data_IF_916623984317
#
_entry.id   IF_916623984317
#
_cell.length_a   1.000
_cell.length_b   1.000
_cell.length_c   1.000
_cell.angle_alpha   90.00
_cell.angle_beta   90.00
_cell.angle_gamma   90.00
#
_symmetry.space_group_name_H-M   'P 1'
#
loop_
_entity.id
_entity.type
_entity.pdbx_description
1 polymer ?
#
# COMPACT_ATOMS: atom_id res chain seq x y z
N UNK A 1 78.87 30.09 -34.34
CA UNK A 1 78.53 28.75 -33.23
C UNK A 1 77.23 28.84 -32.81
N UNK A 2 75.87 28.62 -33.63
CA UNK A 2 74.88 29.32 -32.70
C UNK A 2 73.95 27.72 -32.05
N UNK A 3 73.64 28.43 -30.97
CA UNK A 3 73.08 27.38 -30.28
C UNK A 3 71.80 27.32 -29.94
N UNK A 4 71.08 26.79 -30.74
CA UNK A 4 69.24 27.16 -31.00
C UNK A 4 68.52 26.38 -29.40
N UNK A 5 68.57 26.74 -28.66
CA UNK A 5 67.37 26.59 -27.34
C UNK A 5 66.26 26.56 -27.83
N UNK A 6 65.41 25.03 -27.89
CA UNK A 6 64.30 25.12 -28.23
C UNK A 6 63.59 24.92 -26.69
N UNK A 7 62.81 25.69 -26.65
CA UNK A 7 61.58 25.72 -25.59
C UNK A 7 60.44 24.95 -25.80
N UNK A 8 60.56 23.35 -24.75
CA UNK A 8 59.26 22.57 -24.75
C UNK A 8 58.13 23.35 -24.05
N UNK A 9 57.24 23.79 -24.86
CA UNK A 9 56.10 24.74 -23.93
C UNK A 9 54.87 23.00 -23.60
N UNK A 10 54.94 22.83 -22.57
CA UNK A 10 54.04 21.64 -22.13
C UNK A 10 52.67 22.06 -21.65
N UNK A 11 51.60 22.02 -22.37
CA UNK A 11 50.50 22.36 -22.41
C UNK A 11 49.63 20.94 -21.54
N UNK A 12 49.48 21.52 -20.03
CA UNK A 12 48.79 20.65 -18.71
C UNK A 12 47.24 21.18 -19.35
N UNK A 13 46.73 20.06 -20.28
CA UNK A 13 45.22 19.81 -20.47
C UNK A 13 44.87 19.61 -19.16
N UNK A 14 43.89 20.11 -18.12
CA UNK A 14 43.69 20.40 -16.46
C UNK A 14 41.69 19.62 -17.77
N UNK A 15 41.62 18.55 -17.31
CA UNK A 15 40.45 18.05 -17.40
C UNK A 15 39.70 17.97 -16.21
N UNK A 16 38.75 18.91 -15.84
CA UNK A 16 38.10 19.50 -15.17
C UNK A 16 36.63 18.57 -15.11
N UNK A 17 36.64 17.37 -14.49
CA UNK A 17 35.39 16.69 -14.99
C UNK A 17 34.35 17.54 -13.77
N UNK A 18 33.76 18.25 -14.34
CA UNK A 18 32.54 18.76 -13.91
C UNK A 18 31.64 17.51 -13.20
N UNK A 19 31.86 17.23 -12.40
CA UNK A 19 31.01 16.19 -11.39
C UNK A 19 29.45 17.61 -11.35
N UNK A 20 28.73 16.93 -12.29
CA UNK A 20 27.60 17.62 -12.89
C UNK A 20 26.71 16.95 -11.33
N UNK A 21 26.48 18.01 -10.53
CA UNK A 21 25.71 17.52 -8.66
C UNK A 21 24.12 17.18 -9.84
N UNK A 22 23.79 15.70 -10.03
CA UNK A 22 22.50 15.94 -10.39
C UNK A 22 21.62 16.53 -9.39
N UNK A 23 20.85 17.23 -9.79
CA UNK A 23 19.94 17.67 -8.46
C UNK A 23 19.09 16.74 -8.12
N UNK A 24 18.88 16.14 -7.01
CA UNK A 24 18.47 15.01 -5.88
C UNK A 24 17.05 15.81 -5.98
N UNK A 25 15.54 14.61 -6.77
CA UNK A 25 14.87 15.06 -6.72
C UNK A 25 14.21 14.86 -5.20
N UNK A 26 13.53 15.61 -4.58
CA UNK A 26 12.72 15.38 -3.31
C UNK A 26 11.05 14.40 -3.58
N UNK A 27 11.02 13.48 -2.83
CA UNK A 27 9.47 13.15 -3.36
C UNK A 27 9.20 12.43 -1.45
N UNK A 28 7.69 12.91 -1.63
CA UNK A 28 7.34 12.57 -0.45
C UNK A 28 5.90 11.73 -0.87
N UNK A 29 6.04 10.71 0.11
CA UNK A 29 5.44 9.82 0.04
C UNK A 29 4.26 9.13 1.71
N UNK A 30 3.00 9.17 1.30
CA UNK A 30 1.84 8.86 2.65
C UNK A 30 1.96 7.40 2.60
N UNK A 31 1.81 6.79 3.80
CA UNK A 31 2.16 5.38 4.00
C UNK A 31 0.69 5.11 4.21
N UNK A 32 0.00 4.02 3.82
CA UNK A 32 -1.50 3.89 4.33
C UNK A 32 -1.86 3.71 5.88
N UNK A 33 -0.58 3.16 6.70
CA UNK A 33 -0.61 2.50 7.87
C UNK A 33 0.24 3.12 8.95
N UNK A 34 1.06 3.01 9.87
CA UNK A 34 2.24 3.15 10.76
C UNK A 34 2.89 1.56 9.64
N UNK A 35 4.12 1.80 9.70
CA UNK A 35 5.25 1.31 9.02
C UNK A 35 5.29 0.07 9.28
N UNK A 36 5.31 -0.91 8.53
CA UNK A 36 5.31 -2.66 8.89
C UNK A 36 5.73 -3.44 7.76
N UNK A 37 5.73 -4.83 7.84
CA UNK A 37 6.39 -5.23 6.84
C UNK A 37 6.00 -5.21 5.30
N UNK A 38 4.43 -5.04 4.74
CA UNK A 38 3.75 -4.57 3.74
C UNK A 38 4.71 -2.99 3.31
N UNK A 39 5.16 -2.18 3.53
CA UNK A 39 5.96 -1.10 3.22
C UNK A 39 7.50 -1.49 3.33
N UNK A 40 8.34 -3.13 3.14
CA UNK A 40 8.98 -3.44 3.35
C UNK A 40 10.37 -2.86 1.72
N UNK A 41 9.60 -2.74 0.44
CA UNK A 41 9.89 -2.90 -0.62
C UNK A 41 10.56 -0.77 -0.42
N UNK A 42 10.08 0.01 -0.10
CA UNK A 42 10.49 0.94 0.18
C UNK A 42 11.36 1.28 1.12
N UNK A 43 11.23 0.84 2.65
CA UNK A 43 12.02 0.30 3.37
C UNK A 43 13.52 0.08 2.65
N UNK A 44 13.78 -1.06 1.87
CA UNK A 44 14.53 -1.67 1.40
C UNK A 44 15.51 -1.02 0.26
N UNK A 45 14.40 -0.34 -0.25
CA UNK A 45 14.85 0.93 -1.56
C UNK A 45 15.77 2.31 -0.93
N UNK A 46 15.25 2.36 0.30
CA UNK A 46 16.46 3.79 1.08
C UNK A 46 17.08 2.94 1.86
N UNK A 47 17.09 2.22 2.02
CA UNK A 47 18.85 1.16 3.48
C UNK A 47 19.53 0.50 2.25
N UNK A 48 19.08 0.25 1.19
CA UNK A 48 19.96 0.11 0.03
C UNK A 48 20.53 1.34 -1.39
N UNK A 49 20.08 2.29 -0.47
CA UNK A 49 20.75 3.72 -1.52
C UNK A 49 19.71 3.28 -2.61
N UNK A 50 18.86 2.31 -3.13
CA UNK A 50 18.27 2.67 -4.34
C UNK A 50 17.56 3.43 -5.30
N UNK A 51 16.73 4.62 -4.00
CA UNK A 51 16.42 5.95 -4.52
C UNK A 51 17.15 6.94 -4.65
N UNK A 52 18.54 6.70 -3.85
CA UNK A 52 19.76 7.80 -4.42
C UNK A 52 20.79 7.44 -5.66
N UNK A 53 20.63 5.89 -6.12
CA UNK A 53 21.06 5.32 -7.53
C UNK A 53 20.53 6.21 -8.46
N UNK A 54 19.10 6.40 -8.49
CA UNK A 54 18.25 7.08 -9.16
C UNK A 54 17.87 8.54 -9.36
N UNK A 55 18.91 8.90 -8.61
CA UNK A 55 18.31 10.80 -7.97
C UNK A 55 17.64 10.99 -7.28
N UNK A 56 17.03 10.43 -6.34
CA UNK A 56 15.84 11.05 -5.65
C UNK A 56 16.45 10.57 -4.23
N UNK A 57 15.41 11.46 -3.01
CA UNK A 57 15.70 11.43 -2.21
C UNK A 57 13.90 11.35 -1.82
N UNK A 58 13.55 10.54 -0.95
CA UNK A 58 12.46 10.15 -0.42
C UNK A 58 11.55 9.91 0.86
N UNK A 59 10.80 10.69 0.97
CA UNK A 59 10.41 10.75 2.11
C UNK A 59 9.63 10.40 2.43
N UNK A 60 9.25 9.43 3.64
CA UNK A 60 7.95 8.54 4.16
C UNK A 60 7.31 8.98 5.17
N UNK A 61 5.95 9.20 5.05
CA UNK A 61 5.24 9.70 6.06
C UNK A 61 4.06 8.78 6.58
N UNK A 62 3.92 8.68 7.81
CA UNK A 62 3.41 7.96 8.40
C UNK A 62 1.88 8.98 8.70
N UNK A 63 0.75 7.84 8.35
CA UNK A 63 -0.04 8.62 8.73
C UNK A 63 -1.36 9.14 10.26
N UNK A 64 -1.99 10.24 10.21
CA UNK A 64 -1.88 10.42 11.75
C UNK A 64 -3.59 9.69 11.84
N UNK A 65 -4.50 9.85 10.97
CA UNK A 65 -5.68 9.20 10.25
C UNK A 65 -5.18 8.12 9.31
N UNK A 66 -5.99 6.94 9.09
CA UNK A 66 -5.55 5.74 7.49
C UNK A 66 -6.55 6.21 6.78
N UNK A 67 -6.92 7.43 7.17
CA UNK A 67 -7.94 7.60 6.15
C UNK A 67 -7.60 9.78 5.64
N UNK A 68 -6.39 9.76 5.83
CA UNK A 68 -5.72 11.10 5.42
C UNK A 68 -5.08 11.12 4.07
N UNK A 69 -4.36 10.16 3.61
CA UNK A 69 -2.94 10.38 2.98
C UNK A 69 -3.52 10.19 1.66
N UNK A 70 -4.68 9.91 0.81
CA UNK A 70 -5.35 10.23 -0.66
C UNK A 70 -5.90 11.62 -0.50
N UNK A 71 -6.41 12.34 0.77
CA UNK A 71 -6.65 13.74 0.43
C UNK A 71 -5.83 14.35 0.33
N UNK A 72 -4.45 14.56 1.47
CA UNK A 72 -3.24 14.65 0.55
C UNK A 72 -2.75 14.37 -0.35
N UNK A 73 -2.64 14.12 -1.13
CA UNK A 73 -2.39 13.85 -2.33
C UNK A 73 -3.19 14.66 -3.22
N UNK A 74 -4.21 14.31 -3.35
CA UNK A 74 -5.53 15.33 -3.73
C UNK A 74 -5.14 16.54 -3.68
N UNK A 75 -4.60 16.92 -2.36
CA UNK A 75 -4.36 18.40 -1.98
C UNK A 75 -3.10 19.06 -2.32
N UNK A 76 -2.96 18.20 -3.10
CA UNK A 76 -1.13 18.66 -3.50
C UNK A 76 -0.13 18.63 -2.56
N UNK A 77 -0.58 18.23 -0.72
CA UNK A 77 0.49 17.75 0.31
C UNK A 77 1.75 16.93 0.05
N UNK A 78 1.29 15.99 -0.66
CA UNK A 78 1.90 14.81 -0.79
C UNK A 78 1.96 14.40 -2.06
N UNK A 79 3.32 14.00 -3.03
CA UNK A 79 3.53 13.86 -4.03
C UNK A 79 2.93 12.08 -5.00
N UNK A 80 3.08 10.93 -3.45
CA UNK A 80 2.40 10.28 -3.46
C UNK A 80 1.68 9.53 -2.48
N UNK A 81 0.87 9.07 -2.41
CA UNK A 81 0.26 7.86 -0.94
C UNK A 81 -0.05 6.77 -1.51
N UNK A 82 0.08 5.48 -0.55
CA UNK A 82 -0.34 4.35 -0.41
C UNK A 82 -1.66 4.40 -0.03
N UNK A 83 -2.67 3.68 -0.87
CA UNK A 83 -4.07 3.40 -1.01
C UNK A 83 -4.47 2.45 -1.04
N UNK A 84 -5.66 2.07 -1.59
CA UNK A 84 -6.52 0.76 -2.25
C UNK A 84 -7.17 0.86 -3.33
N UNK A 85 -7.30 0.08 -4.53
CA UNK A 85 -7.76 -0.41 -5.39
C UNK A 85 -9.15 0.20 -5.13
N UNK A 86 -9.82 -0.62 -4.55
CA UNK A 86 -11.43 0.00 -3.84
C UNK A 86 -11.68 1.23 -3.56
N UNK A 87 -10.78 1.74 -2.64
CA UNK A 87 -10.81 3.46 -1.86
C UNK A 87 -10.47 4.29 -3.72
N UNK A 88 -10.06 3.76 -4.37
CA UNK A 88 -9.44 4.91 -5.47
C UNK A 88 -10.92 5.00 -6.25
N UNK A 89 -12.00 3.84 -6.76
CA UNK A 89 -12.93 3.90 -7.44
C UNK A 89 -14.07 5.01 -6.80
N UNK A 90 -14.14 4.72 -5.62
CA UNK A 90 -15.08 5.42 -4.33
C UNK A 90 -14.23 6.81 -4.81
N UNK A 91 -13.60 7.14 -4.28
CA UNK A 91 -12.84 8.66 -3.88
C UNK A 91 -12.46 9.36 -5.78
N UNK A 92 -12.72 8.46 -6.69
CA UNK A 92 -12.96 9.19 -8.13
C UNK A 92 -14.34 9.67 -8.42
N UNK A 93 -15.44 8.59 -7.79
CA UNK A 93 -16.56 8.84 -8.22
C UNK A 93 -16.97 9.99 -7.43
N UNK A 94 -16.56 10.09 -6.23
CA UNK A 94 -16.71 11.37 -5.60
C UNK A 94 -15.89 13.02 -6.10
N UNK A 95 -15.13 12.26 -7.09
CA UNK A 95 -14.68 14.09 -8.13
C UNK A 95 -12.91 13.88 -7.32
N UNK A 96 -12.67 13.16 -5.94
CA UNK A 96 -11.31 13.15 -5.75
C UNK A 96 -10.33 13.13 -7.01
N UNK A 97 -9.26 13.89 -6.76
CA UNK A 97 -8.43 14.69 -8.58
C UNK A 97 -7.08 13.53 -8.49
N UNK A 98 -7.48 11.81 -7.93
CA UNK A 98 -6.57 10.89 -7.49
C UNK A 98 -6.23 9.98 -8.53
N UNK A 99 -5.20 9.25 -8.99
CA UNK A 99 -5.04 8.19 -10.27
C UNK A 99 -4.12 7.50 -9.54
N UNK A 100 -4.02 6.38 -9.86
CA UNK A 100 -2.80 5.30 -9.65
C UNK A 100 -2.15 5.10 -10.85
N UNK A 101 -1.04 5.30 -9.41
CA UNK A 101 0.37 5.10 -10.58
C UNK A 101 0.92 4.38 -10.37
N UNK A 102 0.77 2.80 -9.72
CA UNK A 102 1.72 1.73 -9.72
C UNK A 102 1.20 1.00 -8.18
N UNK A 103 1.38 -0.36 -7.85
CA UNK A 103 0.97 -0.88 -7.14
C UNK A 103 2.13 -1.58 -6.19
N UNK A 104 1.67 -1.70 -5.31
CA UNK A 104 2.68 -2.37 -4.36
C UNK A 104 2.67 -3.94 -3.64
N UNK A 105 1.34 -3.98 -3.78
CA UNK A 105 0.34 -5.50 -3.31
C UNK A 105 -0.54 -5.93 -4.45
N UNK A 106 -0.27 -6.69 -5.26
CA UNK A 106 -1.57 -6.75 -6.42
C UNK A 106 -2.88 -7.97 -6.00
N UNK A 107 -2.22 -8.73 -5.08
CA UNK A 107 -3.49 -9.34 -4.48
C UNK A 107 -4.70 -9.09 -2.50
N UNK A 108 -5.83 -9.02 -3.16
CA UNK A 108 -6.43 -8.94 -1.48
C UNK A 108 -5.35 -9.39 0.11
N UNK A 109 -5.27 -8.28 0.74
CA UNK A 109 -5.09 -8.69 2.36
C UNK A 109 -6.04 -8.49 2.97
N UNK A 110 -6.90 -7.65 3.02
CA UNK A 110 -8.28 -7.85 3.77
C UNK A 110 -8.74 -8.86 4.17
N UNK A 111 -9.54 -8.97 5.08
CA UNK A 111 -10.57 -9.92 5.81
C UNK A 111 -11.33 -9.37 7.02
N UNK A 112 -12.31 -10.05 6.80
CA UNK A 112 -13.57 -9.92 7.70
C UNK A 112 -12.78 -11.32 9.12
N UNK A 113 -12.55 -10.40 10.45
CA UNK A 113 -12.00 -11.40 11.43
C UNK A 113 -12.82 -11.15 13.04
N UNK A 114 -12.59 -12.31 13.05
CA UNK A 114 -13.59 -12.60 14.02
C UNK A 114 -12.64 -13.54 14.91
N UNK A 115 -13.51 -13.78 16.60
CA UNK A 115 -12.63 -14.36 17.35
C UNK A 115 -12.98 -16.04 17.33
N UNK A 116 -12.01 -16.70 17.03
CA UNK A 116 -12.42 -17.99 16.24
C UNK A 116 -12.90 -19.05 17.21
N UNK A 117 -12.57 -18.60 18.80
CA UNK A 117 -13.64 -19.77 19.79
C UNK A 117 -14.63 -18.80 20.37
N UNK A 118 -15.13 -17.72 19.24
CA UNK A 118 -16.51 -16.93 19.81
C UNK A 118 -17.37 -17.51 19.04
N UNK A 119 -19.01 -16.62 19.40
CA UNK A 119 -20.24 -17.43 18.72
C UNK A 119 -19.86 -17.19 16.81
N UNK A 120 -19.97 -16.25 16.46
CA UNK A 120 -19.59 -16.11 14.70
C UNK A 120 -19.09 -17.47 13.81
N UNK A 121 -19.54 -17.83 13.56
CA UNK A 121 -18.96 -19.28 12.68
C UNK A 121 -19.29 -18.99 11.08
N UNK A 122 -19.94 -18.08 10.60
CA UNK A 122 -20.20 -17.71 9.15
C UNK A 122 -20.59 -16.27 9.45
N UNK A 123 -20.54 -15.59 8.18
CA UNK A 123 -21.15 -13.83 7.78
C UNK A 123 -22.62 -14.17 8.33
N UNK A 124 -23.71 -14.81 8.23
CA UNK A 124 -25.06 -14.78 8.31
C UNK A 124 -24.85 -14.75 9.81
N UNK A 125 -23.90 -14.94 10.62
CA UNK A 125 -24.07 -14.70 11.96
C UNK A 125 -23.45 -13.63 12.95
N UNK A 126 -23.18 -12.29 11.59
CA UNK A 126 -22.88 -10.87 12.19
C UNK A 126 -24.57 -9.97 12.38
N UNK A 127 -25.99 -11.16 12.24
CA UNK A 127 -26.84 -9.69 12.24
C UNK A 127 -27.05 -9.41 13.65
N UNK A 128 -27.32 -8.03 13.95
CA UNK A 128 -27.30 -7.26 15.35
C UNK A 128 -25.66 -7.43 15.56
N UNK A 129 -24.51 -7.64 15.23
CA UNK A 129 -23.34 -7.11 16.06
C UNK A 129 -23.00 -6.20 15.17
N UNK A 130 -21.63 -5.87 16.18
CA UNK A 130 -20.91 -4.51 16.16
C UNK A 130 -19.57 -4.84 15.32
N UNK A 131 -19.02 -4.15 14.00
CA UNK A 131 -18.34 -4.44 13.20
C UNK A 131 -17.39 -3.47 13.53
N UNK A 132 -16.05 -3.43 13.68
CA UNK A 132 -15.37 -2.64 13.45
C UNK A 132 -14.53 -2.28 11.89
N UNK A 133 -14.32 -1.06 12.12
CA UNK A 133 -13.86 -0.95 10.58
C UNK A 133 -12.94 0.40 11.04
N UNK A 134 -11.76 0.58 10.29
CA UNK A 134 -10.63 1.34 9.96
C UNK A 134 -10.67 2.75 8.48
N UNK A 135 -10.69 2.14 7.68
CA UNK A 135 -10.81 3.07 6.46
C UNK A 135 -12.12 3.15 6.00
N UNK A 136 -12.94 4.40 5.78
CA UNK A 136 -14.00 4.84 5.52
C UNK A 136 -14.31 4.81 4.23
N UNK A 137 -15.54 3.99 3.68
CA UNK A 137 -16.10 3.81 2.14
C UNK A 137 -15.37 2.23 1.78
N UNK A 138 -14.45 2.03 1.86
CA UNK A 138 -13.39 1.18 1.26
C UNK A 138 -13.72 -0.51 1.71
N UNK A 139 -13.48 -0.57 3.38
CA UNK A 139 -13.82 -1.47 4.26
C UNK A 139 -15.54 -1.65 4.42
N UNK A 140 -16.40 -0.57 4.30
CA UNK A 140 -17.42 -0.65 4.05
C UNK A 140 -18.14 -1.54 3.06
N UNK A 141 -17.55 -0.96 1.89
CA UNK A 141 -17.98 -1.58 0.75
C UNK A 141 -17.66 -2.82 0.37
N UNK A 142 -16.41 -3.28 0.79
CA UNK A 142 -15.82 -5.28 0.80
C UNK A 142 -17.48 -5.62 1.76
N UNK A 143 -17.26 -5.45 2.83
CA UNK A 143 -18.52 -5.69 3.89
C UNK A 143 -19.61 -5.71 3.55
N UNK A 144 -20.16 -5.14 2.36
CA UNK A 144 -21.75 -4.87 1.98
C UNK A 144 -21.31 -6.01 0.74
N UNK A 145 -20.77 -6.23 0.30
CA UNK A 145 -20.43 -7.48 -0.34
C UNK A 145 -20.47 -8.59 0.03
N UNK A 146 -20.16 -8.64 1.29
CA UNK A 146 -19.97 -9.90 2.17
C UNK A 146 -21.15 -10.13 2.78
N UNK A 147 -21.82 -9.38 2.99
CA UNK A 147 -23.17 -9.50 3.96
C UNK A 147 -24.25 -9.78 2.85
N UNK A 148 -24.44 -9.39 1.96
CA UNK A 148 -25.60 -9.33 0.79
C UNK A 148 -25.33 -11.32 -0.46
N UNK A 149 -24.02 -11.35 0.21
CA UNK A 149 -24.09 -13.10 -0.17
C UNK A 149 -24.77 -13.66 0.64
N UNK A 150 -25.06 -13.40 2.01
CA UNK A 150 -26.09 -13.90 2.85
C UNK A 150 -27.19 -13.91 3.08
N UNK A 151 -27.54 -12.62 2.21
CA UNK A 151 -29.06 -12.35 2.77
C UNK A 151 -28.89 -11.25 3.75
N UNK A 152 -27.90 -10.06 3.91
CA UNK A 152 -27.68 -9.53 5.15
C UNK A 152 -27.72 -8.05 4.15
N UNK A 153 -27.65 -6.80 5.05
CA UNK A 153 -27.59 -5.35 4.55
C UNK A 153 -26.57 -4.52 5.41
N UNK A 154 -26.34 -3.56 5.04
CA UNK A 154 -25.25 -2.67 6.07
C UNK A 154 -26.63 -2.54 7.47
N UNK A 155 -27.13 -2.18 7.30
CA UNK A 155 -28.46 -2.22 8.62
C UNK A 155 -28.53 -3.36 9.85
N UNK A 156 -28.09 -4.34 9.08
CA UNK A 156 -27.89 -5.57 9.93
C UNK A 156 -26.86 -5.58 10.81
N UNK A 157 -25.71 -4.63 10.59
CA UNK A 157 -25.02 -4.35 11.71
C UNK A 157 -24.84 -3.20 11.73
N UNK A 158 -24.10 -2.84 13.31
CA UNK A 158 -24.14 -1.84 14.03
C UNK A 158 -22.08 -1.36 13.65
N UNK A 159 -21.86 -0.72 12.70
CA UNK A 159 -20.62 0.33 12.62
C UNK A 159 -19.87 0.66 12.92
N UNK A 160 -18.58 0.68 13.89
CA UNK A 160 -17.81 1.30 14.73
C UNK A 160 -16.83 1.73 14.15
N UNK A 161 -16.02 2.44 13.78
CA UNK A 161 -15.08 3.26 13.94
C UNK A 161 -13.80 3.11 14.77
N UNK A 162 -12.90 2.32 14.63
CA UNK A 162 -11.77 2.03 15.69
C UNK A 162 -10.17 2.44 15.25
N UNK A 163 -10.20 3.05 14.30
CA UNK A 163 -9.37 3.73 13.69
C UNK A 163 -8.25 2.70 13.62
N UNK A 164 -6.68 2.97 14.25
CA UNK A 164 -6.01 2.12 14.14
C UNK A 164 -5.91 0.46 15.04
N UNK A 165 -7.23 0.48 15.74
CA UNK A 165 -7.42 -0.24 17.03
C UNK A 165 -8.01 -1.74 16.27
N UNK A 166 -7.76 -2.41 15.05
CA UNK A 166 -8.69 -3.45 14.54
C UNK A 166 -8.42 -4.74 15.49
N UNK A 167 -7.57 -5.45 15.54
CA UNK A 167 -6.88 -6.58 16.52
C UNK A 167 -7.44 -6.52 18.02
N UNK A 168 -6.82 -5.48 18.52
CA UNK A 168 -7.09 -4.80 19.95
C UNK A 168 -8.48 -4.53 20.28
N UNK A 169 -9.30 -4.00 19.42
CA UNK A 169 -10.56 -4.09 19.48
C UNK A 169 -11.28 -5.45 19.73
N UNK A 170 -11.03 -6.19 18.82
CA UNK A 170 -11.81 -7.72 18.86
C UNK A 170 -11.09 -8.37 19.50
N UNK A 171 -9.86 -8.29 20.30
CA UNK A 171 -9.77 -8.70 21.67
C UNK A 171 -10.32 -8.56 22.78
N UNK A 172 -10.39 -7.32 22.63
CA UNK A 172 -11.15 -6.55 24.30
C UNK A 172 -12.77 -6.61 24.04
N UNK A 173 -13.46 -7.19 22.82
CA UNK A 173 -14.28 -7.78 22.60
C UNK A 173 -15.28 -5.86 22.85
N UNK A 174 -14.67 -5.04 22.40
CA UNK A 174 -15.73 -4.19 21.91
C UNK A 174 -16.21 -3.98 20.39
N UNK A 175 -15.99 -4.63 19.61
CA UNK A 175 -16.71 -5.24 18.25
C UNK A 175 -16.27 -6.49 18.55
N UNK A 176 -17.42 -6.78 17.46
CA UNK A 176 -17.77 -8.42 17.60
C UNK A 176 -16.27 -9.16 16.42
N UNK A 177 -16.64 -8.26 15.57
CA UNK A 177 -15.96 -8.37 14.21
C UNK A 177 -15.04 -7.38 13.83
N UNK A 178 -14.25 -7.37 13.11
CA UNK A 178 -13.21 -6.51 12.10
C UNK A 178 -13.48 -6.49 11.12
N UNK A 179 -13.55 -5.57 10.34
CA UNK A 179 -13.24 -6.06 8.59
C UNK A 179 -12.05 -4.67 8.52
N UNK A 180 -10.82 -4.70 7.43
CA UNK A 180 -9.90 -4.38 7.28
C UNK A 180 -8.89 -4.93 8.18
N UNK A 181 -8.48 -6.08 8.77
CA UNK A 181 -7.76 -6.79 9.40
C UNK A 181 -6.88 -7.54 8.13
N UNK A 182 -5.37 -7.32 7.99
CA UNK A 182 -4.79 -7.91 7.05
C UNK A 182 -4.48 -9.13 7.28
N UNK A 183 -4.58 -10.33 6.78
CA UNK A 183 -4.23 -11.97 6.49
C UNK A 183 -2.75 -11.88 7.17
N UNK A 184 -1.86 -11.00 7.00
CA UNK A 184 -0.55 -11.08 6.87
C UNK A 184 0.00 -10.56 8.25
N UNK A 185 -0.91 -9.70 8.86
CA UNK A 185 -0.30 -9.02 9.91
C UNK A 185 -1.50 -9.29 10.99
N UNK A 186 -2.71 -8.96 11.21
CA UNK A 186 -3.02 -8.88 12.35
C UNK A 186 -3.92 -10.55 12.65
N UNK A 187 -3.73 -11.44 11.44
CA UNK A 187 -4.06 -12.78 12.10
C UNK A 187 -2.73 -13.45 12.97
N UNK A 188 -1.31 -12.68 12.24
CA UNK A 188 -0.18 -13.18 13.39
C UNK A 188 -0.31 -12.57 14.58
N UNK A 189 -0.64 -11.33 14.45
CA UNK A 189 -0.76 -10.86 16.39
C UNK A 189 -1.72 -11.13 16.92
N UNK A 190 -3.12 -11.83 16.30
CA UNK A 190 -4.01 -12.61 17.35
C UNK A 190 -3.31 -13.61 17.71
N UNK A 191 -2.87 -14.70 16.49
CA UNK A 191 -2.07 -15.39 17.38
C UNK A 191 -0.90 -15.91 18.00
N UNK A 192 -0.12 -14.46 18.19
CA UNK A 192 0.98 -14.53 19.20
C UNK A 192 0.50 -14.50 20.34
N UNK A 193 -0.63 -13.45 20.63
CA UNK A 193 -1.57 -12.75 21.81
C UNK A 193 -1.97 -14.30 22.45
N UNK A 194 -2.30 -15.51 21.94
CA UNK A 194 -2.95 -16.55 21.90
C UNK A 194 -4.63 -16.46 21.96
N UNK A 195 -5.00 -15.41 21.28
CA UNK A 195 -6.31 -14.68 20.65
C UNK A 195 -6.69 -15.21 19.38
N UNK A 196 -6.54 -16.21 18.66
CA UNK A 196 -6.62 -16.49 17.46
C UNK A 196 -7.65 -15.63 16.84
N UNK A 197 -7.52 -15.59 15.39
CA UNK A 197 -8.72 -14.96 15.07
C UNK A 197 -9.17 -15.99 13.89
N UNK A 198 -10.50 -16.18 13.32
CA UNK A 198 -11.24 -16.83 12.26
C UNK A 198 -11.34 -15.58 11.34
N UNK A 199 -10.49 -15.78 10.11
CA UNK A 199 -11.16 -14.60 8.89
C UNK A 199 -11.92 -15.32 8.16
N UNK A 200 -12.78 -14.92 7.17
CA UNK A 200 -13.19 -15.27 5.98
C UNK A 200 -12.57 -13.46 4.89
N UNK A 201 -12.33 -13.67 3.93
CA UNK A 201 -11.62 -13.52 2.76
C UNK A 201 -12.71 -13.16 1.78
N UNK A 202 -13.42 -11.83 2.16
CA UNK A 202 -13.61 -11.02 0.74
C UNK A 202 -13.80 -11.82 -0.82
N UNK A 203 -13.14 -11.97 -1.12
CA UNK A 203 -12.83 -12.70 -2.44
C UNK A 203 -13.44 -14.47 -2.48
N UNK A 204 -13.55 -14.74 -1.21
CA UNK A 204 -14.67 -15.89 -1.02
C UNK A 204 -16.03 -16.03 -0.78
N UNK A 205 -16.22 -14.55 -0.46
CA UNK A 205 -17.59 -14.01 0.09
C UNK A 205 -18.26 -12.92 -0.46
N UNK A 206 -18.20 -13.04 -2.27
CA UNK A 206 -19.02 -12.00 -3.17
C UNK A 206 -18.54 -11.00 -3.40
N UNK A 207 -16.82 -10.46 -3.05
CA UNK A 207 -15.85 -9.51 -3.47
C UNK A 207 -15.20 -9.99 -5.04
N UNK A 208 -15.39 -9.33 -5.45
CA UNK A 208 -14.01 -9.22 -6.98
C UNK A 208 -12.83 -9.43 -6.22
N UNK A 209 -11.51 -9.89 -6.88
CA UNK A 209 -10.26 -9.76 -6.55
C UNK A 209 -9.86 -8.07 -6.76
N UNK A 210 -9.10 -7.84 -6.23
CA UNK A 210 -8.67 -6.21 -6.66
C UNK A 210 -7.27 -6.60 -6.10
N UNK A 211 -6.50 -5.19 -6.49
CA UNK A 211 -5.45 -4.60 -6.12
C UNK A 211 -5.35 -3.84 -4.23
N UNK A 212 -4.57 -5.08 -3.27
CA UNK A 212 -5.02 -4.37 -2.30
C UNK A 212 -3.68 -3.11 -1.66
N UNK A 213 -2.76 -2.90 -2.16
CA UNK A 213 -1.96 -1.63 -2.07
C UNK A 213 -1.44 -1.19 -2.99
N UNK A 214 -1.85 0.14 -3.48
CA UNK A 214 -1.44 1.23 -4.76
C UNK A 214 -1.04 2.03 -4.44
N UNK A 215 -0.26 2.54 -5.47
CA UNK A 215 0.71 3.87 -5.39
C UNK A 215 -0.25 5.15 -6.02
N UNK A 216 -0.98 6.08 -5.67
CA UNK A 216 -1.42 7.36 -5.97
C UNK A 216 -1.21 8.22 -5.77
N UNK A 217 -1.22 9.07 -6.96
CA UNK A 217 -0.38 10.50 -7.52
C UNK A 217 -1.99 11.40 -7.37
N UNK A 218 -1.65 12.78 -7.33
CA UNK A 218 -2.43 13.79 -7.94
C UNK A 218 -2.92 13.85 -9.48
N UNK A 219 -4.06 13.67 -9.98
CA UNK A 219 -3.92 13.68 -11.39
C UNK A 219 -2.83 14.64 -12.37
N UNK A 220 -2.91 15.61 -12.04
CA UNK A 220 -1.79 16.36 -12.72
C UNK A 220 -0.64 16.19 -12.47
N UNK A 221 -0.39 15.52 -11.66
CA UNK A 221 1.46 14.90 -11.93
C UNK A 221 1.06 13.31 -12.28
N UNK A 222 -0.21 12.72 -12.70
CA UNK A 222 0.31 11.48 -13.62
C UNK A 222 1.09 11.05 -14.64
N UNK A 223 1.82 12.17 -14.85
CA UNK A 223 3.09 11.92 -16.18
C UNK A 223 4.06 12.26 -15.41
N UNK A 224 4.38 12.69 -14.53
CA UNK A 224 5.43 12.79 -13.92
C UNK A 224 6.47 11.62 -14.21
N UNK A 225 8.10 12.07 -14.67
CA UNK A 225 8.36 11.24 -14.87
C UNK A 225 9.61 10.87 -14.16
N UNK A 226 9.58 11.56 -12.42
CA UNK A 226 9.87 11.07 -11.17
C UNK A 226 9.40 10.05 -10.65
N UNK A 227 8.30 9.76 -11.31
CA UNK A 227 7.35 8.23 -10.96
C UNK A 227 8.31 7.21 -11.61
N UNK A 228 8.66 7.08 -12.95
CA UNK A 228 9.40 5.99 -13.37
C UNK A 228 10.81 5.53 -12.96
N UNK A 229 11.75 6.90 -12.07
CA UNK A 229 12.96 6.06 -10.97
C UNK A 229 12.39 5.84 -10.06
N UNK A 230 10.94 6.37 -9.34
CA UNK A 230 10.62 5.75 -8.26
C UNK A 230 10.20 4.41 -8.38
N UNK A 231 9.81 4.04 -9.38
CA UNK A 231 9.03 2.56 -9.70
C UNK A 231 10.56 1.84 -9.95
N UNK A 232 11.27 1.87 -10.71
CA UNK A 232 12.89 1.52 -10.82
C UNK A 232 13.16 0.74 -9.30
N UNK A 233 13.57 1.97 -8.51
CA UNK A 233 13.74 1.45 -7.16
C UNK A 233 13.12 0.71 -6.52
N UNK A 234 12.30 0.83 -6.65
CA UNK A 234 11.07 -0.04 -5.57
C UNK A 234 11.20 -1.95 -6.57
N UNK A 235 11.02 -1.61 -8.00
CA UNK A 235 11.12 -3.28 -8.58
C UNK A 235 12.22 -3.29 -8.20
N UNK A 236 13.33 -2.99 -8.43
CA UNK A 236 15.06 -3.68 -7.52
C UNK A 236 14.91 -4.11 -5.86
N UNK A 237 13.89 -3.15 -5.18
CA UNK A 237 14.18 -3.49 -3.92
C UNK A 237 13.10 -4.76 -3.14
N UNK A 238 11.83 -4.90 -4.59
CA UNK A 238 11.22 -6.02 -4.35
C UNK A 238 12.17 -7.18 -4.90
N UNK A 239 12.78 -7.10 -6.07
CA UNK A 239 13.70 -8.02 -6.61
C UNK A 239 14.60 -8.59 -5.33
N UNK A 240 15.38 -8.03 -4.90
CA UNK A 240 16.23 -7.77 -3.55
C UNK A 240 15.85 -8.25 -2.49
N UNK A 241 14.61 -8.45 -2.15
CA UNK A 241 13.73 -9.00 -0.77
C UNK A 241 13.10 -10.32 -1.46
N UNK A 242 12.75 -10.73 -2.57
CA UNK A 242 12.58 -11.87 -2.83
C UNK A 242 14.05 -12.86 -3.50
N UNK A 243 14.63 -12.68 -3.82
CA UNK A 243 16.21 -12.95 -3.85
C UNK A 243 16.70 -13.23 -2.33
N UNK A 244 17.17 -12.33 -1.82
CA UNK A 244 18.02 -12.87 -0.58
C UNK A 244 16.75 -11.82 0.72
N UNK A 245 15.37 -12.67 0.87
CA UNK A 245 14.65 -12.55 1.94
C UNK A 245 15.24 -12.02 3.42
N UNK A 246 16.53 -13.30 3.76
CA UNK A 246 17.29 -13.03 4.98
C UNK A 246 17.88 -12.36 5.45
N UNK A 247 18.89 -11.37 4.31
CA UNK A 247 19.86 -10.00 4.14
C UNK A 247 18.39 -8.69 4.48
N UNK A 248 17.57 -8.94 3.61
CA UNK A 248 16.49 -7.84 3.72
C UNK A 248 15.67 -7.75 4.75
N UNK A 249 15.27 -8.60 5.47
CA UNK A 249 14.52 -8.95 6.74
C UNK A 249 15.63 -8.17 7.62
N UNK A 250 16.75 -8.26 7.67
CA UNK A 250 17.83 -7.84 8.58
C UNK A 250 17.80 -6.40 8.53
N UNK A 251 17.81 -5.99 7.53
CA UNK A 251 17.53 -4.39 6.73
C UNK A 251 16.33 -3.74 7.16
N UNK A 252 15.13 -4.20 6.99
CA UNK A 252 14.00 -4.17 7.34
C UNK A 252 13.90 -3.66 8.57
N UNK A 253 14.11 -4.57 9.67
CA UNK A 253 14.22 -4.87 11.20
C UNK A 253 15.23 -4.10 12.12
N UNK A 254 15.92 -3.96 11.54
CA UNK A 254 17.00 -2.63 11.79
C UNK A 254 16.71 -1.04 11.50
N UNK A 255 15.68 -1.06 10.68
CA UNK A 255 15.36 0.52 9.97
C UNK A 255 15.13 1.43 10.87
N UNK A 256 13.96 1.02 11.95
CA UNK A 256 13.74 1.52 13.55
C UNK A 256 13.16 0.79 14.16
N UNK A 257 13.69 1.20 15.94
CA UNK A 257 13.12 0.29 17.08
C UNK A 257 11.83 -0.35 16.83
N UNK A 258 11.84 -1.36 17.31
CA UNK A 258 10.42 -2.01 17.45
C UNK A 258 9.83 -2.83 16.13
N UNK A 259 10.92 -2.77 14.84
CA UNK A 259 10.29 -3.58 14.06
C UNK A 259 11.22 -5.10 14.12
N UNK A 260 11.81 -5.46 14.81
CA UNK A 260 12.97 -6.32 15.26
C UNK A 260 11.93 -7.27 16.29
N UNK A 261 10.36 -8.00 15.79
CA UNK A 261 9.72 -8.44 16.80
C UNK A 261 9.00 -9.71 15.90
N UNK A 262 8.40 -10.81 16.78
CA UNK A 262 7.69 -12.09 16.32
C UNK A 262 6.42 -11.28 15.34
N UNK A 263 6.20 -10.22 15.62
CA UNK A 263 4.87 -9.98 14.35
C UNK A 263 5.41 -9.65 13.25
N UNK A 264 6.16 -8.89 12.85
CA UNK A 264 6.92 -8.26 12.06
C UNK A 264 7.80 -9.45 10.77
N UNK A 265 8.49 -9.98 12.01
CA UNK A 265 8.86 -11.50 11.32
C UNK A 265 7.94 -12.40 10.68
N UNK A 266 6.83 -12.94 11.38
CA UNK A 266 6.02 -13.60 10.60
C UNK A 266 5.51 -12.62 9.26
N UNK A 267 4.98 -11.58 9.31
CA UNK A 267 4.26 -10.65 8.46
C UNK A 267 5.32 -10.66 7.21
N UNK A 268 6.68 -10.08 7.62
CA UNK A 268 7.32 -10.35 6.50
C UNK A 268 7.59 -11.14 5.72
N UNK A 269 7.54 -12.84 6.61
CA UNK A 269 7.73 -13.60 5.59
C UNK A 269 6.29 -14.22 4.73
N UNK A 270 5.31 -13.44 5.24
CA UNK A 270 3.69 -13.91 4.82
C UNK A 270 3.84 -13.02 3.89
N UNK A 271 4.28 -11.65 3.64
CA UNK A 271 3.50 -10.52 2.64
C UNK A 271 4.79 -11.03 1.68
N UNK A 272 5.74 -11.78 1.20
CA UNK A 272 6.97 -11.96 0.61
C UNK A 272 6.43 -12.36 -1.09
N UNK A 273 5.15 -13.03 -0.96
CA UNK A 273 5.02 -13.92 -2.53
C UNK A 273 3.30 -12.66 -2.87
N UNK A 274 3.09 -11.79 -2.16
CA UNK A 274 2.36 -11.22 -2.24
C UNK A 274 2.50 -9.33 -3.20
N UNK A 275 4.15 -9.36 -3.06
CA UNK A 275 4.61 -7.95 -4.01
C UNK A 275 4.58 -7.96 -5.51
N UNK A 276 4.34 -7.17 -5.99
CA UNK A 276 4.44 -6.99 -7.52
C UNK A 276 5.45 -6.57 -7.47
N UNK A 277 5.93 -7.57 -8.55
CA UNK A 277 7.57 -7.72 -9.46
C UNK A 277 7.38 -6.18 -9.94
N UNK A 278 6.03 -6.07 -11.00
CA UNK A 278 5.88 -4.89 -11.85
C UNK A 278 5.21 -3.68 -11.51
N UNK A 279 5.89 -2.88 -10.78
CA UNK A 279 4.71 -1.72 -9.77
C UNK A 279 4.52 -1.29 -10.82
N UNK A 280 4.21 -0.58 -12.10
CA UNK A 280 3.71 -0.13 -12.93
C UNK A 280 2.68 -0.83 -14.06
N UNK A 281 2.79 -2.23 -13.94
CA UNK A 281 1.73 -3.27 -14.47
C UNK A 281 0.65 -2.85 -14.18
N UNK A 282 -0.54 -3.15 -14.84
CA UNK A 282 -2.25 -2.94 -14.37
C UNK A 282 -2.91 -4.30 -14.87
N UNK A 283 -3.69 -4.75 -14.58
CA UNK A 283 -4.96 -5.40 -15.31
C UNK A 283 -6.22 -4.72 -15.24
N UNK A 284 -6.53 -4.07 -16.46
CA UNK A 284 -7.52 -3.44 -17.02
C UNK A 284 -8.68 -4.25 -16.31
N UNK A 285 -8.72 -5.31 -16.74
CA UNK A 285 -10.04 -6.19 -16.24
C UNK A 285 -10.27 -6.34 -14.88
N UNK A 286 -9.17 -6.35 -14.14
CA UNK A 286 -9.39 -6.56 -11.93
C UNK A 286 -10.08 -4.87 -12.13
N UNK A 287 -9.77 -3.84 -12.60
CA UNK A 287 -10.27 -2.47 -12.44
C UNK A 287 -12.04 -2.47 -13.18
N UNK A 288 -12.03 -3.05 -14.18
CA UNK A 288 -13.26 -3.20 -15.00
C UNK A 288 -14.43 -4.03 -13.89
N UNK A 289 -13.95 -5.12 -13.38
CA UNK A 289 -14.96 -6.03 -12.86
C UNK A 289 -14.91 -5.29 -11.47
N UNK A 290 -14.46 -5.03 -10.79
CA UNK A 290 -14.24 -4.04 -9.24
C UNK A 290 -15.31 -2.68 -9.53
N UNK A 291 -15.40 -1.76 -10.78
CA UNK A 291 -16.00 -1.40 -10.92
C UNK A 291 -17.44 -1.45 -11.33
N UNK A 292 -17.79 -2.38 -12.00
CA UNK A 292 -19.14 -2.66 -12.15
C UNK A 292 -19.87 -3.28 -10.80
N UNK A 293 -18.87 -4.12 -9.90
CA UNK A 293 -19.48 -4.52 -8.52
C UNK A 293 -19.92 -3.56 -7.79
N UNK A 294 -18.95 -2.38 -7.62
CA UNK A 294 -19.35 -1.12 -6.89
C UNK A 294 -20.72 -0.73 -7.21
N UNK A 295 -20.55 -0.20 -8.57
CA UNK A 295 -21.93 0.10 -9.48
C UNK A 295 -23.23 -0.46 -8.53
N UNK A 296 -23.39 -1.87 -8.95
CA UNK A 296 -24.01 -3.01 -9.24
C UNK A 296 -24.77 -2.75 -7.14
N UNK A 297 -23.52 -2.48 -6.71
CA UNK A 297 -23.89 -2.57 -4.93
C UNK A 297 -24.04 -0.90 -4.48
N UNK A 298 -24.46 -0.45 -5.61
CA UNK A 298 -24.93 1.06 -4.94
C UNK A 298 -23.77 1.91 -4.43
N UNK A 299 -22.97 1.67 -4.40
CA UNK A 299 -21.79 2.27 -3.95
C UNK A 299 -21.08 3.35 -4.64
N UNK A 300 -20.88 3.13 -5.76
CA UNK A 300 -20.50 4.38 -6.98
C UNK A 300 -21.63 4.65 -7.58
N UNK A 301 -21.81 6.04 -8.13
CA UNK A 301 -22.70 6.19 -8.54
C UNK A 301 -22.53 6.05 -10.53
N UNK A 302 -21.35 6.05 -11.04
CA UNK A 302 -21.30 5.74 -12.27
C UNK A 302 -20.18 4.89 -12.74
N UNK A 303 -20.53 3.92 -13.49
CA UNK A 303 -18.79 3.62 -14.01
C UNK A 303 -17.82 4.40 -14.57
N UNK A 304 -16.66 5.05 -14.28
CA UNK A 304 -15.78 5.66 -14.58
C UNK A 304 -15.01 4.81 -15.70
N UNK A 305 -14.32 5.45 -17.02
CA UNK A 305 -13.56 4.73 -17.25
C UNK A 305 -12.13 4.60 -16.87
N UNK A 306 -11.46 3.78 -17.01
CA UNK A 306 -10.59 2.81 -16.11
C UNK A 306 -9.07 3.72 -16.18
N UNK A 307 -9.11 4.06 -17.46
CA UNK A 307 -7.92 4.39 -18.49
C UNK A 307 -7.63 5.98 -17.98
N UNK A 308 -8.53 6.85 -17.28
CA UNK A 308 -8.52 8.26 -16.56
C UNK A 308 -8.60 7.93 -15.16
N UNK A 309 -8.78 7.14 -14.23
CA UNK A 309 -7.95 6.99 -13.51
C UNK A 309 -7.16 5.78 -13.01
N UNK A 310 -6.52 5.32 -13.65
CA UNK A 310 -5.36 4.11 -13.28
C UNK A 310 -4.50 4.32 -14.54
N UNK A 311 -3.31 4.72 -14.41
CA UNK A 311 -2.74 4.19 -15.70
C UNK A 311 -1.86 3.11 -15.74
N UNK A 312 -1.55 2.29 -16.67
CA UNK A 312 -0.24 1.49 -16.76
C UNK A 312 1.28 1.62 -16.71
#
# INVERSE_FOLDING_TARGET
>A
MQIIFKIFTIILLTIITGIANAKTNKLTIGLDWFINPDHAPLIIAQKRNFFKDVGLEVEMIEPADPNDPPKLVAAGKLDLAISYQPQLHIQVDQGLPVVRVGTLVSVPLNSLVVLKDGPIKSIADLKGKKVGFSVGGFEEALLSGMLQKYNLQMTDVELININFSLSPSLIAKKVDAVIGAFRNFELNQMDIVKRPGRAFYPEEHGVPSYEELIYIANVKNRNNPVFNKFFKAIQKATLTIINDPKSTWKDFSTYRKGLDDELNKRAFKDTLPRFTLRPQAHDLNTYKDFGYFLKEKGIIKKIIKVETFAKP
#
